data_IF_421948824447
#
_entry.id   IF_421948824447
#
_cell.length_a   1.000
_cell.length_b   1.000
_cell.length_c   1.000
_cell.angle_alpha   90.00
_cell.angle_beta   90.00
_cell.angle_gamma   90.00
#
_symmetry.space_group_name_H-M   'P 1'
#
loop_
_entity.id
_entity.type
_entity.pdbx_description
1 polymer ?
#
# COMPACT_ATOMS: atom_id res chain seq x y z
N UNK A 1 15.09 -3.02 -4.39
CA UNK A 1 14.60 -2.70 -3.37
C UNK A 1 13.47 -3.74 -2.93
N UNK A 2 12.96 -3.43 -1.50
CA UNK A 2 12.68 -5.44 -1.08
C UNK A 2 12.27 -6.31 -2.05
N UNK A 3 11.58 -6.41 -3.26
CA UNK A 3 10.74 -7.19 -4.24
C UNK A 3 11.47 -7.81 -5.36
N UNK A 4 12.06 -6.37 -5.49
CA UNK A 4 12.93 -6.28 -6.74
C UNK A 4 12.18 -6.03 -8.06
N UNK A 5 10.86 -5.77 -7.80
CA UNK A 5 9.82 -5.16 -9.15
C UNK A 5 9.57 -3.52 -9.14
N UNK A 6 9.08 -2.86 -9.84
CA UNK A 6 9.17 -1.54 -9.98
C UNK A 6 7.53 -1.78 -10.46
N UNK A 7 7.19 -1.05 -9.18
CA UNK A 7 5.64 -0.21 -9.19
C UNK A 7 5.55 1.08 -10.16
N UNK A 8 4.06 1.01 -11.50
CA UNK A 8 3.90 2.50 -11.53
C UNK A 8 3.03 3.16 -10.67
N UNK A 9 3.29 4.56 -10.62
CA UNK A 9 2.05 5.35 -9.90
C UNK A 9 1.45 6.23 -10.78
N UNK A 10 0.00 5.78 -10.57
CA UNK A 10 -1.20 6.45 -11.41
C UNK A 10 -2.40 7.25 -10.74
N UNK A 11 -3.84 7.58 -11.47
CA UNK A 11 -4.73 7.53 -10.66
C UNK A 11 -4.39 8.79 -9.25
N UNK A 12 -3.86 9.59 -9.75
CA UNK A 12 -3.80 10.92 -8.63
C UNK A 12 -5.24 11.45 -8.58
N UNK A 13 -5.95 11.72 -7.32
CA UNK A 13 -6.93 13.00 -7.61
C UNK A 13 -6.44 14.14 -7.57
N UNK A 14 -7.53 15.02 -7.80
CA UNK A 14 -6.96 16.51 -7.99
C UNK A 14 -6.38 17.30 -6.47
N UNK A 15 -6.14 16.66 -5.20
CA UNK A 15 -5.71 17.19 -3.67
C UNK A 15 -4.08 16.55 -3.78
N UNK A 16 -3.99 15.87 -4.93
CA UNK A 16 -2.12 15.13 -4.68
C UNK A 16 -2.43 14.35 -3.55
N UNK A 17 -3.82 13.78 -2.84
CA UNK A 17 -3.69 13.34 -1.48
C UNK A 17 -3.52 11.39 -1.50
N UNK A 18 -4.43 11.01 -2.32
CA UNK A 18 -4.68 9.71 -2.92
C UNK A 18 -4.02 9.30 -4.67
N UNK A 19 -3.61 8.08 -4.78
CA UNK A 19 -2.86 7.52 -5.88
C UNK A 19 -2.34 6.17 -5.60
N UNK A 20 -2.91 5.73 -7.12
CA UNK A 20 -2.13 4.07 -6.97
C UNK A 20 -1.19 3.71 -7.41
N UNK A 21 -0.53 2.67 -6.93
CA UNK A 21 0.82 1.83 -6.68
C UNK A 21 0.02 0.83 -7.68
N UNK A 22 0.66 0.77 -9.05
CA UNK A 22 -0.07 -0.77 -9.81
C UNK A 22 1.69 -1.43 -10.06
N UNK A 23 1.47 -3.17 -9.55
CA UNK A 23 2.34 -3.66 -10.11
C UNK A 23 1.97 -4.55 -11.20
N UNK A 24 2.79 -4.64 -12.26
CA UNK A 24 2.60 -6.05 -13.35
C UNK A 24 2.59 -7.02 -12.94
N UNK A 25 3.77 -7.28 -12.23
CA UNK A 25 4.53 -8.22 -11.67
C UNK A 25 4.94 -8.60 -10.10
N UNK A 26 4.93 -9.46 -9.62
CA UNK A 26 4.43 -9.90 -8.28
C UNK A 26 5.40 -10.97 -7.46
N UNK A 27 6.25 -11.42 -7.45
CA UNK A 27 7.72 -12.34 -7.14
C UNK A 27 6.58 -13.35 -5.69
N UNK A 28 5.91 -12.40 -5.29
CA UNK A 28 5.13 -13.31 -4.11
C UNK A 28 4.02 -14.19 -4.00
N UNK A 29 3.38 -14.51 -5.78
CA UNK A 29 2.12 -15.20 -5.80
C UNK A 29 2.96 -15.95 -7.15
N UNK A 30 3.99 -16.36 -7.02
CA UNK A 30 4.53 -16.88 -8.39
C UNK A 30 4.18 -18.09 -7.65
N UNK A 31 3.08 -18.96 -8.79
CA UNK A 31 2.45 -20.36 -8.48
C UNK A 31 1.54 -20.78 -7.33
N UNK A 32 1.01 -19.36 -7.12
CA UNK A 32 -0.23 -19.22 -6.00
C UNK A 32 -0.95 -19.23 -6.77
N UNK A 33 -2.64 -19.97 -6.13
CA UNK A 33 -3.48 -20.00 -6.89
C UNK A 33 -4.72 -19.83 -5.67
N UNK A 34 -5.23 -19.09 -5.30
CA UNK A 34 -6.70 -19.06 -4.67
C UNK A 34 -7.22 -19.85 -5.14
N UNK A 35 -8.12 -20.78 -3.25
CA UNK A 35 -9.32 -21.88 -3.87
C UNK A 35 -10.60 -21.14 -3.74
N UNK A 36 -11.43 -21.99 -4.35
CA UNK A 36 -12.97 -20.56 -4.41
C UNK A 36 -13.57 -20.58 -2.68
N UNK A 37 -12.67 -21.20 -1.75
CA UNK A 37 -13.01 -21.17 -0.48
C UNK A 37 -12.62 -19.71 0.12
N UNK A 38 -11.19 -18.83 -0.68
CA UNK A 38 -10.50 -18.11 -0.67
C UNK A 38 -10.27 -17.08 -0.99
N UNK A 39 -11.97 -16.76 -1.91
CA UNK A 39 -12.18 -15.69 -2.99
C UNK A 39 -12.44 -14.32 -2.45
N UNK A 40 -12.18 -14.39 -0.89
CA UNK A 40 -12.14 -12.93 -0.16
C UNK A 40 -10.60 -12.89 0.16
N UNK A 41 -9.79 -13.61 -0.24
CA UNK A 41 -8.44 -13.52 1.04
C UNK A 41 -7.67 -12.47 -0.33
N UNK A 42 -7.23 -11.16 0.16
CA UNK A 42 -6.12 -10.47 -0.14
C UNK A 42 -4.81 -11.44 0.08
N UNK A 43 -4.42 -12.17 -0.85
CA UNK A 43 -3.39 -13.15 -0.39
C UNK A 43 -1.99 -12.07 -0.06
N UNK A 44 -1.55 -11.16 -0.76
CA UNK A 44 -0.65 -10.16 -0.32
C UNK A 44 -0.80 -9.26 0.28
N UNK A 45 -2.03 -8.81 1.52
CA UNK A 45 -2.27 -7.96 2.12
C UNK A 45 -1.49 -7.15 3.49
N UNK A 46 -0.51 -8.11 3.28
CA UNK A 46 0.82 -7.87 3.94
C UNK A 46 1.82 -6.37 3.30
N UNK A 47 1.39 -6.35 2.18
CA UNK A 47 1.78 -4.88 1.49
C UNK A 47 1.47 -3.79 1.68
N UNK A 48 0.00 -4.13 2.02
CA UNK A 48 -0.67 -2.53 2.86
C UNK A 48 -0.09 -2.41 4.06
N UNK A 49 -0.21 -3.13 4.68
CA UNK A 49 0.35 -3.02 6.04
C UNK A 49 2.22 -2.47 6.09
N UNK A 50 2.91 -3.12 5.15
CA UNK A 50 4.56 -2.72 5.20
C UNK A 50 4.18 -1.16 4.98
N UNK A 51 3.07 -0.70 3.74
CA UNK A 51 3.74 0.29 3.16
C UNK A 51 3.31 1.75 4.32
N UNK A 52 1.75 0.45 5.02
CA UNK A 52 1.27 2.11 6.16
C UNK A 52 2.13 2.43 7.12
N UNK A 53 2.94 0.94 7.32
CA UNK A 53 3.99 1.01 8.85
C UNK A 53 5.09 2.06 8.46
N UNK A 54 5.07 1.89 6.92
CA UNK A 54 6.90 2.71 6.73
C UNK A 54 6.10 4.14 6.63
N UNK A 55 5.36 4.37 5.95
CA UNK A 55 4.38 6.49 6.23
C UNK A 55 4.56 6.65 7.63
N UNK A 56 4.04 5.73 8.25
CA UNK A 56 3.40 5.89 9.46
C UNK A 56 4.71 6.53 10.20
N UNK A 57 6.15 5.86 10.06
CA UNK A 57 7.33 5.89 10.41
C UNK A 57 7.91 7.79 9.93
N UNK A 58 7.15 8.12 9.23
CA UNK A 58 8.07 9.27 8.52
C UNK A 58 6.60 10.42 8.81
N UNK A 59 5.33 10.08 10.15
CA UNK A 59 4.51 10.74 10.26
C UNK A 59 3.44 11.04 8.81
N UNK A 60 3.64 10.36 8.13
CA UNK A 60 2.24 10.25 7.71
C UNK A 60 1.18 8.82 7.83
N UNK A 61 -0.01 9.35 8.11
CA UNK A 61 -1.15 8.56 8.30
C UNK A 61 -1.68 8.14 7.11
N UNK A 62 -1.67 7.21 7.28
CA UNK A 62 -2.21 6.65 5.27
C UNK A 62 -3.10 5.40 5.44
N UNK A 63 -4.07 5.46 4.72
CA UNK A 63 -4.85 3.94 4.43
C UNK A 63 -4.67 3.71 3.39
N UNK A 64 -4.20 2.46 3.24
CA UNK A 64 -4.03 1.65 2.28
C UNK A 64 -4.75 0.34 1.74
N UNK A 65 -5.49 0.50 0.64
CA UNK A 65 -6.01 -0.72 0.25
C UNK A 65 -5.99 -1.38 -1.08
N UNK A 66 -6.37 -2.99 -1.54
CA UNK A 66 -6.43 -3.22 -2.92
C UNK A 66 -7.66 -3.02 -3.39
N UNK A 67 -7.10 -2.68 -4.99
CA UNK A 67 -8.33 -2.33 -6.05
C UNK A 67 -8.52 -3.21 -6.62
N UNK A 68 -7.35 -3.78 -7.35
CA UNK A 68 -7.27 -4.78 -8.22
C UNK A 68 -6.36 -5.87 -7.75
N UNK A 69 -6.36 -7.53 -8.24
CA UNK A 69 -5.60 -8.15 -7.51
C UNK A 69 -5.17 -9.37 -8.57
N UNK A 70 -4.66 -9.54 -9.40
CA UNK A 70 -4.08 -10.97 -10.58
C UNK A 70 -5.26 -12.36 -9.89
N UNK A 71 -4.61 -12.62 -8.44
CA UNK A 71 -4.89 -14.02 -7.88
C UNK A 71 -6.91 -13.92 -7.90
N UNK A 72 -7.80 -12.96 -8.03
CA UNK A 72 -8.89 -12.34 -8.06
C UNK A 72 -9.07 -12.42 -9.70
N UNK A 73 -8.39 -12.78 -10.38
CA UNK A 73 -8.31 -12.58 -12.44
C UNK A 73 -8.46 -11.01 -12.39
N UNK A 74 -7.78 -10.01 -11.88
CA UNK A 74 -7.79 -8.77 -12.66
C UNK A 74 -6.38 -9.14 -13.55
N UNK A 75 -6.35 -7.80 -13.94
CA UNK A 75 -4.86 -7.57 -14.73
C UNK A 75 -3.95 -6.74 -14.62
N UNK A 76 -3.89 -6.12 -13.26
CA UNK A 76 -2.31 -6.04 -12.76
C UNK A 76 -3.58 -5.89 -10.56
N UNK A 77 -2.05 -6.08 -10.47
CA UNK A 77 -1.92 -5.59 -8.71
C UNK A 77 -1.94 -3.68 -8.13
N UNK A 78 -2.94 -3.97 -8.09
CA UNK A 78 -3.41 -2.24 -7.95
C UNK A 78 -3.43 -2.26 -5.89
N UNK A 79 -2.81 -1.10 -5.22
CA UNK A 79 -2.97 -0.53 -4.06
C UNK A 79 -3.11 1.08 -3.98
N UNK A 80 -4.36 0.83 -3.68
CA UNK A 80 -4.81 2.63 -3.28
C UNK A 80 -4.48 3.39 -2.19
N UNK A 81 -3.65 4.37 -1.96
CA UNK A 81 -2.75 4.83 -1.09
C UNK A 81 -3.12 6.49 -1.19
N UNK A 82 -4.00 6.08 0.25
CA UNK A 82 -4.60 7.70 0.68
C UNK A 82 -4.01 8.12 1.83
N UNK A 83 -3.27 9.31 1.96
CA UNK A 83 -2.92 10.14 2.94
C UNK A 83 -4.25 10.95 3.68
N UNK A 84 -4.40 10.68 5.28
CA UNK A 84 -5.43 10.76 5.71
C UNK A 84 -5.15 11.96 6.42
N UNK A 85 -3.37 11.96 7.12
CA UNK A 85 -3.45 13.30 7.63
C UNK A 85 -1.42 13.19 7.91
N UNK A 86 -0.84 14.13 7.91
CA UNK A 86 0.43 14.71 8.45
C UNK A 86 0.15 14.02 10.02
N UNK A 87 1.13 13.67 10.65
CA UNK A 87 1.33 13.54 12.09
C UNK A 87 2.22 14.92 12.66
N UNK A 88 2.06 15.71 13.56
CA UNK A 88 2.95 16.72 13.99
C UNK A 88 4.03 15.60 14.44
N UNK A 89 5.36 16.13 14.37
CA UNK A 89 5.96 15.62 15.62
C UNK A 89 6.06 16.23 16.82
N UNK A 90 6.17 15.22 17.79
CA UNK A 90 6.14 16.12 19.19
C UNK A 90 7.42 16.15 19.66
N UNK A 91 8.03 16.95 19.94
CA UNK A 91 9.29 16.73 20.55
C UNK A 91 8.80 16.33 22.22
N UNK A 92 9.69 15.34 22.51
CA UNK A 92 8.99 15.18 24.13
C UNK A 92 9.66 16.40 25.31
N UNK A 93 11.05 17.12 24.66
CA UNK A 93 11.47 18.22 25.29
C UNK A 93 10.92 19.28 24.82
N UNK A 94 10.18 19.93 25.66
CA UNK A 94 10.26 21.42 26.24
C UNK A 94 11.14 22.01 26.44
N UNK A 95 12.17 22.38 25.98
CA UNK A 95 12.98 23.30 26.74
C UNK A 95 12.74 24.06 27.81
N UNK A 96 12.59 23.59 28.85
CA UNK A 96 11.92 24.38 30.09
C UNK A 96 13.49 25.36 30.13
N UNK A 97 13.38 26.55 30.06
CA UNK A 97 13.74 27.88 30.61
C UNK A 97 13.55 28.53 31.86
#
# INVERSE_FOLDING_TARGET
>A
MFLGVTASVTNWDAEGATCSLVLEDNPLVDFVELPDTCQGLHYCNILSGVIRGALEMVSMKTEVTWVRDMLHGDDAYELRVKLVKQVPEEYPYKDDD
#
